data_IF_171144949937
#
_entry.id   IF_171144949937
#
_cell.length_a   1.000
_cell.length_b   1.000
_cell.length_c   1.000
_cell.angle_alpha   90.00
_cell.angle_beta   90.00
_cell.angle_gamma   90.00
#
_symmetry.space_group_name_H-M   'P 1'
#
loop_
_entity.id
_entity.type
_entity.pdbx_description
1 polymer ?
#
# COMPACT_ATOMS: atom_id res chain seq x y z
N UNK A 1 11.04 18.33 -8.32
CA UNK A 1 10.60 16.88 -7.37
C UNK A 1 10.87 15.69 -8.88
N UNK A 2 11.14 14.64 -8.81
CA UNK A 2 10.89 13.46 -9.19
C UNK A 2 9.48 13.13 -9.01
N UNK A 3 9.00 12.53 -10.83
CA UNK A 3 7.46 12.30 -10.77
C UNK A 3 7.53 11.08 -9.76
N UNK A 4 6.01 10.85 -9.49
CA UNK A 4 6.20 8.99 -8.72
C UNK A 4 6.59 8.25 -9.29
N UNK A 5 6.47 7.57 -11.14
CA UNK A 5 7.05 7.08 -11.76
C UNK A 5 8.87 6.68 -11.55
N UNK A 6 9.25 7.69 -11.64
CA UNK A 6 10.98 8.03 -11.61
C UNK A 6 11.04 7.95 -10.56
N UNK A 7 10.67 7.73 -9.33
CA UNK A 7 10.60 7.49 -7.91
C UNK A 7 10.84 5.56 -8.08
N UNK A 8 9.71 5.45 -8.97
CA UNK A 8 9.25 4.00 -8.86
C UNK A 8 10.08 3.30 -9.62
N UNK A 9 10.80 3.68 -10.65
CA UNK A 9 12.00 3.04 -10.94
C UNK A 9 13.18 3.05 -10.39
N UNK A 10 13.28 4.28 -9.94
CA UNK A 10 14.73 4.22 -8.84
C UNK A 10 14.50 3.36 -7.40
N UNK A 11 13.11 3.30 -7.01
CA UNK A 11 13.33 2.84 -5.84
C UNK A 11 13.58 0.95 -6.55
N UNK A 12 12.95 0.33 -7.49
CA UNK A 12 13.31 -0.74 -7.94
C UNK A 12 14.69 -1.05 -8.17
N UNK A 13 15.35 0.08 -9.06
CA UNK A 13 16.62 -0.28 -8.95
C UNK A 13 17.68 -0.48 -8.01
N UNK A 14 16.95 0.30 -7.03
CA UNK A 14 18.02 -0.09 -5.44
C UNK A 14 17.46 -0.85 -4.79
N UNK A 15 16.64 -1.77 -5.50
CA UNK A 15 16.37 -3.07 -4.52
C UNK A 15 16.42 -4.20 -5.10
N UNK A 16 16.43 -3.76 -6.36
CA UNK A 16 17.86 -4.92 -7.47
C UNK A 16 19.40 -4.95 -6.82
N UNK A 17 19.83 -4.19 -6.18
CA UNK A 17 21.02 -3.74 -5.85
C UNK A 17 21.10 -4.00 -4.14
N UNK A 18 20.27 -4.44 -3.92
CA UNK A 18 19.85 -4.61 -2.41
C UNK A 18 20.38 -3.33 -1.69
N UNK A 19 19.82 -2.32 -1.95
CA UNK A 19 19.92 -0.81 -1.19
C UNK A 19 18.54 -0.41 -0.64
N UNK A 20 17.69 -1.35 0.36
CA UNK A 20 16.63 -1.79 0.71
C UNK A 20 16.11 -0.20 1.48
N UNK A 21 17.33 0.35 2.06
CA UNK A 21 16.95 1.41 2.87
C UNK A 21 16.65 2.89 2.04
N UNK A 22 17.36 3.11 0.88
CA UNK A 22 17.05 4.01 -0.36
C UNK A 22 15.56 3.07 -1.39
N UNK A 23 15.75 2.22 -1.24
CA UNK A 23 14.42 1.54 -1.66
C UNK A 23 13.32 1.53 -0.96
N UNK A 24 13.40 1.74 -0.25
CA UNK A 24 11.77 2.25 0.98
C UNK A 24 11.70 3.35 0.78
N UNK A 25 12.52 4.35 1.46
CA UNK A 25 12.34 5.88 1.17
C UNK A 25 11.62 6.29 -0.30
N UNK A 26 12.24 5.30 -1.60
CA UNK A 26 12.00 5.80 -2.40
C UNK A 26 10.59 5.45 -3.14
N UNK A 27 9.88 4.39 -2.60
CA UNK A 27 8.44 3.58 -2.67
C UNK A 27 7.59 5.07 -2.02
N UNK A 28 7.87 5.13 -0.44
CA UNK A 28 7.51 6.32 0.09
C UNK A 28 7.35 7.01 -0.60
N UNK A 29 8.22 7.96 -1.19
CA UNK A 29 8.11 9.10 -1.55
C UNK A 29 7.27 9.23 -2.98
N UNK A 30 7.41 7.80 -3.94
CA UNK A 30 6.04 7.59 -4.49
C UNK A 30 4.90 7.43 -4.30
N UNK A 31 4.28 6.75 -3.34
CA UNK A 31 3.32 6.87 -2.64
C UNK A 31 2.54 7.99 -2.47
N UNK A 32 3.58 8.96 -1.93
CA UNK A 32 2.99 10.45 -1.08
C UNK A 32 2.81 11.34 -2.35
N UNK A 33 3.79 11.16 -3.68
CA UNK A 33 3.65 12.35 -4.84
C UNK A 33 2.38 11.70 -5.31
N UNK A 34 2.04 10.44 -5.01
CA UNK A 34 0.68 9.63 -6.35
C UNK A 34 -0.71 10.39 -5.56
N UNK A 35 -0.96 9.92 -3.65
CA UNK A 35 -1.60 10.72 -3.06
C UNK A 35 -1.84 11.99 -3.12
N UNK A 36 -1.37 12.72 -3.16
CA UNK A 36 -0.64 14.21 -3.39
C UNK A 36 -1.35 15.20 -4.29
N UNK A 37 -0.20 15.05 -5.76
CA UNK A 37 -0.09 15.99 -6.79
C UNK A 37 -0.88 15.33 -8.54
N UNK A 38 -0.51 13.43 -8.18
CA UNK A 38 -0.63 13.19 -9.55
C UNK A 38 -1.88 12.37 -9.88
N UNK A 39 -1.88 11.69 -10.78
CA UNK A 39 -3.18 10.77 -10.88
C UNK A 39 -2.55 9.51 -10.29
N UNK A 40 -3.83 8.73 -9.30
CA UNK A 40 -4.07 7.44 -8.82
C UNK A 40 -4.01 6.73 -9.38
N UNK A 41 -4.83 6.46 -10.89
CA UNK A 41 -4.85 5.38 -11.72
C UNK A 41 -4.00 5.46 -12.41
N UNK A 42 -2.55 6.08 -12.24
CA UNK A 42 -1.49 6.05 -13.75
C UNK A 42 -1.53 4.75 -13.93
N UNK A 43 -0.90 3.99 -15.21
CA UNK A 43 -0.62 3.02 -15.22
C UNK A 43 1.14 2.65 -14.72
N UNK A 44 1.43 1.67 -14.51
CA UNK A 44 2.87 1.02 -15.05
C UNK A 44 3.41 1.23 -15.38
N UNK A 45 4.54 2.30 -15.58
CA UNK A 45 5.65 2.29 -16.67
C UNK A 45 5.98 0.95 -16.70
N UNK A 46 6.49 0.75 -18.46
CA UNK A 46 6.54 -0.21 -19.19
C UNK A 46 7.93 -1.21 -18.50
N UNK A 47 7.50 -1.72 -17.43
CA UNK A 47 8.88 -2.54 -16.53
C UNK A 47 8.15 -4.13 -16.29
N UNK A 48 6.91 -4.02 -16.53
CA UNK A 48 6.18 -5.54 -16.52
C UNK A 48 4.90 -6.16 -17.19
N UNK A 49 5.35 -7.33 -17.60
CA UNK A 49 4.43 -7.35 -19.45
C UNK A 49 3.63 -8.86 -18.30
N UNK A 50 2.85 -8.45 -17.42
CA UNK A 50 1.97 -8.85 -16.79
C UNK A 50 0.90 -8.84 -16.05
N UNK A 51 -0.20 -9.28 -16.73
CA UNK A 51 -1.56 -8.92 -16.44
C UNK A 51 -1.83 -9.89 -14.13
N UNK A 52 -1.67 -10.40 -13.87
CA UNK A 52 -1.78 -10.84 -12.92
C UNK A 52 -1.34 -9.86 -12.08
N UNK A 53 -0.66 -8.80 -11.70
CA UNK A 53 -0.28 -7.72 -11.16
C UNK A 53 -1.18 -6.60 -11.26
N UNK A 54 -1.36 -5.55 -9.95
CA UNK A 54 -2.37 -4.18 -10.66
C UNK A 54 -1.25 -3.74 -11.20
N UNK A 55 -1.80 -2.99 -12.28
CA UNK A 55 -1.78 -2.36 -13.36
C UNK A 55 -1.57 -0.43 -12.96
N UNK A 56 -2.04 -0.19 -11.80
CA UNK A 56 -1.75 1.13 -11.02
C UNK A 56 -0.74 0.93 -10.41
N UNK A 57 0.22 1.94 -10.88
CA UNK A 57 1.47 2.07 -10.15
C UNK A 57 1.31 2.53 -8.88
N UNK A 58 0.24 2.72 -8.28
CA UNK A 58 0.38 3.43 -7.04
C UNK A 58 0.21 2.24 -6.07
N UNK A 59 -1.15 1.23 -6.44
CA UNK A 59 -1.29 -0.26 -6.54
C UNK A 59 0.06 -1.05 -5.85
N UNK A 60 0.76 -1.45 -6.78
CA UNK A 60 2.12 -1.52 -7.15
C UNK A 60 3.29 -1.30 -6.39
N UNK A 61 3.80 -0.08 -6.19
CA UNK A 61 4.35 1.03 -5.39
C UNK A 61 4.06 0.48 -3.49
N UNK A 62 2.78 0.50 -3.18
CA UNK A 62 2.23 -0.39 -1.93
C UNK A 62 2.65 -1.41 -1.57
N UNK A 63 2.10 -2.12 -2.88
CA UNK A 63 2.33 -3.66 -2.63
C UNK A 63 4.29 -3.97 -2.21
N UNK A 64 4.77 -3.34 -2.87
CA UNK A 64 6.44 -3.29 -2.41
C UNK A 64 7.12 -2.93 -1.48
N UNK A 65 6.01 -1.66 -0.98
CA UNK A 65 6.59 -0.88 0.45
C UNK A 65 5.90 -1.71 1.48
N UNK A 66 4.69 -2.13 1.18
CA UNK A 66 4.37 -3.58 2.62
C UNK A 66 5.01 -4.78 2.91
N UNK A 67 5.61 -5.50 1.52
CA UNK A 67 6.65 -6.67 1.66
C UNK A 67 7.85 -6.54 2.60
N UNK A 68 8.75 -5.76 2.43
CA UNK A 68 9.78 -5.13 3.27
C UNK A 68 9.52 -5.59 4.83
N UNK A 69 8.01 -5.34 4.85
CA UNK A 69 7.59 -5.51 6.90
C UNK A 69 6.91 -7.25 6.60
N UNK A 70 6.42 -7.25 6.20
CA UNK A 70 5.98 -8.60 5.73
C UNK A 70 6.99 -10.03 5.45
N UNK A 71 7.83 -9.63 5.08
CA UNK A 71 9.41 -10.13 4.46
C UNK A 71 9.92 -10.62 5.88
N UNK A 72 9.98 -9.54 7.38
CA UNK A 72 10.31 -9.48 8.36
C UNK A 72 11.39 -8.25 8.18
N UNK A 73 11.99 -7.96 6.64
CA UNK A 73 13.15 -6.63 6.18
C UNK A 73 13.37 -5.65 7.63
N UNK A 74 11.82 -5.11 7.66
CA UNK A 74 11.57 -3.80 8.34
C UNK A 74 10.55 -4.24 9.39
N UNK A 75 10.91 -3.49 10.74
CA UNK A 75 9.47 -3.40 11.82
C UNK A 75 9.20 -1.70 12.11
N UNK A 76 8.15 -1.71 13.01
CA UNK A 76 7.82 -0.34 13.37
C UNK A 76 8.79 0.41 14.06
N UNK A 77 9.70 -0.05 14.78
CA UNK A 77 10.92 0.35 15.64
C UNK A 77 11.85 0.47 13.98
N UNK A 78 12.39 -0.10 13.19
CA UNK A 78 13.46 0.10 12.21
C UNK A 78 12.95 1.07 11.13
N UNK A 79 11.99 1.16 10.58
CA UNK A 79 11.35 2.13 9.94
C UNK A 79 9.99 2.75 10.06
N UNK A 80 10.06 3.57 11.41
CA UNK A 80 8.80 4.08 12.05
C UNK A 80 7.51 5.33 10.77
N UNK A 81 8.74 5.64 9.81
CA UNK A 81 7.36 6.98 9.33
C UNK A 81 7.48 5.98 7.90
N UNK A 82 8.01 4.95 7.33
CA UNK A 82 7.21 4.32 6.57
C UNK A 82 6.20 3.00 7.11
N UNK A 83 5.76 2.70 8.31
CA UNK A 83 5.09 2.45 9.46
C UNK A 83 4.03 3.44 9.43
N UNK A 84 4.38 4.75 9.51
CA UNK A 84 2.99 5.85 10.26
C UNK A 84 1.93 5.84 8.29
N UNK A 85 2.78 5.81 7.49
CA UNK A 85 2.65 5.47 6.07
C UNK A 85 1.60 4.67 6.04
N UNK A 86 1.97 3.20 6.08
CA UNK A 86 1.01 2.09 5.88
C UNK A 86 -0.39 2.33 6.81
N UNK A 87 0.17 2.52 8.09
CA UNK A 87 -0.81 2.99 9.33
C UNK A 87 -2.35 3.89 8.97
N UNK A 88 -1.45 4.61 7.64
CA UNK A 88 -2.44 5.94 7.43
C UNK A 88 -3.56 5.41 6.74
N UNK A 89 -3.49 4.19 5.66
CA UNK A 89 -4.27 3.62 5.44
C UNK A 89 -4.95 2.57 5.84
N UNK A 90 -4.55 2.21 7.20
CA UNK A 90 -5.75 1.27 7.90
C UNK A 90 -7.00 1.89 7.80
N UNK A 91 -7.48 0.23 7.27
CA UNK A 91 -9.33 0.01 6.89
C UNK A 91 -10.03 0.78 8.45
N UNK A 92 -10.72 1.62 9.17
CA UNK A 92 -11.70 2.11 10.30
C UNK A 92 -10.65 3.13 10.67
N UNK A 93 -10.00 3.65 10.23
CA UNK A 93 -9.02 5.13 10.46
C UNK A 93 -10.19 6.40 10.09
N UNK A 94 -10.16 7.23 10.65
CA UNK A 94 -10.92 8.63 10.45
C UNK A 94 -9.90 9.40 9.29
N UNK A 95 -9.38 8.94 8.62
CA UNK A 95 -8.43 9.12 7.58
C UNK A 95 -9.46 9.42 6.28
N UNK A 96 -9.91 10.58 5.94
CA UNK A 96 -10.57 10.60 4.73
C UNK A 96 -9.89 10.52 3.55
N UNK A 97 -10.02 10.06 2.16
CA UNK A 97 -8.98 10.16 0.98
C UNK A 97 -10.08 11.45 -0.27
N UNK A 98 -10.09 12.49 0.07
CA UNK A 98 -10.75 13.02 -1.16
C UNK A 98 -10.77 12.89 -2.43
N UNK A 99 -9.50 12.48 -3.09
CA UNK A 99 -8.77 12.43 -4.61
C UNK A 99 -9.49 10.95 -5.01
N UNK A 100 -9.98 10.64 -4.25
CA UNK A 100 -10.38 9.28 -4.57
C UNK A 100 -11.89 9.10 -4.76
N UNK A 101 -12.27 9.31 -5.96
CA UNK A 101 -13.86 10.04 -6.05
C UNK A 101 -14.52 9.14 -7.17
N UNK A 102 -13.35 8.44 -7.60
CA UNK A 102 -13.90 7.55 -8.90
C UNK A 102 -14.25 6.40 -8.56
N UNK A 103 -15.42 5.11 -9.12
CA UNK A 103 -15.42 4.19 -8.65
C UNK A 103 -13.98 3.15 -8.68
N UNK A 104 -13.58 3.64 -9.57
CA UNK A 104 -12.31 2.96 -10.20
C UNK A 104 -11.09 3.13 -9.21
N UNK A 105 -11.07 4.50 -8.75
CA UNK A 105 -10.26 5.10 -7.57
C UNK A 105 -10.33 4.24 -6.20
N UNK A 106 -11.77 4.17 -5.61
CA UNK A 106 -12.23 4.03 -4.74
C UNK A 106 -11.90 2.51 -4.62
N UNK A 107 -11.95 1.66 -5.51
CA UNK A 107 -11.69 0.09 -5.62
C UNK A 107 -9.84 0.30 -5.55
N UNK A 108 -9.17 0.86 -6.06
CA UNK A 108 -7.71 0.62 -5.46
C UNK A 108 -7.71 1.47 -4.22
N UNK A 109 -8.41 2.52 -3.81
CA UNK A 109 -8.07 2.76 -2.35
C UNK A 109 -8.85 1.33 -1.69
N UNK A 110 -9.63 0.84 -1.60
CA UNK A 110 -10.21 -0.39 -0.91
C UNK A 110 -8.83 -1.77 -1.39
N UNK A 111 -8.44 -1.62 -2.27
CA UNK A 111 -7.18 -2.21 -2.50
C UNK A 111 -5.91 -2.38 -1.14
N UNK A 112 -5.35 -0.87 -1.24
CA UNK A 112 -4.02 -0.53 -0.66
C UNK A 112 -5.11 -0.56 1.03
N UNK A 113 -5.87 -0.30 1.60
CA UNK A 113 -6.72 -0.53 2.54
C UNK A 113 -6.40 -2.22 3.32
N UNK A 114 -6.91 -2.97 2.41
CA UNK A 114 -7.15 -4.18 2.90
C UNK A 114 -5.09 -4.63 2.97
N UNK A 115 -4.25 -4.32 2.07
CA UNK A 115 -2.85 -4.46 2.11
C UNK A 115 -2.32 -3.55 3.51
N UNK A 116 -2.85 -2.54 3.78
CA UNK A 116 -2.22 -1.80 4.64
C UNK A 116 -2.89 -2.69 6.13
N UNK A 117 -4.28 -3.06 6.23
CA UNK A 117 -4.64 -4.07 7.77
C UNK A 117 -4.19 -5.37 7.14
N UNK A 118 -3.97 -6.17 6.61
CA UNK A 118 -3.48 -7.29 6.89
C UNK A 118 -1.99 -7.69 6.98
N UNK A 119 -0.59 -5.99 6.76
CA UNK A 119 0.75 -6.14 6.83
C UNK A 119 0.63 -5.67 8.46
N UNK A 120 -0.26 -4.70 8.54
CA UNK A 120 -0.43 -4.38 10.42
C UNK A 120 -0.86 -5.31 11.08
N UNK A 121 -2.04 -6.26 10.68
CA UNK A 121 -2.25 -7.34 11.66
C UNK A 121 -0.85 -8.25 11.61
N UNK A 122 0.10 -8.95 10.62
CA UNK A 122 0.75 -9.43 10.46
C UNK A 122 2.27 -8.70 11.35
N UNK A 123 2.10 -7.32 11.39
CA UNK A 123 3.32 -7.26 12.63
C UNK A 123 2.93 -6.87 14.13
N UNK A 124 1.50 -7.14 13.99
CA UNK A 124 1.19 -7.04 15.84
C UNK A 124 1.42 -8.79 15.89
N UNK A 125 0.86 -9.45 15.20
CA UNK A 125 0.82 -11.11 15.38
C UNK A 125 2.49 -11.28 15.76
N UNK A 126 3.40 -10.67 14.66
CA UNK A 126 4.80 -11.05 14.94
C UNK A 126 5.48 -10.50 16.53
N UNK A 127 4.96 -9.47 16.79
CA UNK A 127 5.27 -8.58 18.61
C UNK A 127 4.13 -9.65 19.35
N UNK A 128 3.55 -10.84 19.18
CA UNK A 128 2.71 -11.32 20.04
C UNK A 128 1.40 -10.73 20.70
N UNK A 129 0.90 -9.60 19.75
CA UNK A 129 -0.05 -8.71 19.98
C UNK A 129 -1.64 -9.62 19.39
N UNK A 130 -1.82 -10.18 19.65
CA UNK A 130 -3.04 -11.14 19.22
C UNK A 130 -4.04 -10.24 19.17
N UNK A 131 -4.39 -10.04 20.14
CA UNK A 131 -6.00 -8.94 19.96
C UNK A 131 -5.79 -7.54 19.20
N UNK A 132 -4.93 -7.03 18.85
CA UNK A 132 -4.72 -5.84 17.79
C UNK A 132 -4.29 -6.97 16.23
N UNK A 133 -3.67 -8.03 16.05
CA UNK A 133 -3.76 -8.84 15.06
C UNK A 133 -5.27 -8.84 14.47
N UNK A 134 -6.17 -9.55 15.36
CA UNK A 134 -7.33 -10.11 14.76
C UNK A 134 -8.43 -8.79 14.60
N UNK A 135 -7.86 -7.84 15.44
CA UNK A 135 -8.85 -6.42 15.27
C UNK A 135 -8.22 -5.89 13.44
N UNK A 136 -7.75 -5.73 13.19
CA UNK A 136 -7.04 -6.03 12.32
C UNK A 136 -7.34 -6.71 11.05
N UNK A 137 -7.21 -7.73 11.10
CA UNK A 137 -7.86 -8.92 10.21
C UNK A 137 -9.53 -8.73 10.19
N UNK A 138 -10.50 -8.58 11.19
CA UNK A 138 -11.82 -8.05 11.46
C UNK A 138 -11.78 -7.30 10.34
N UNK A 139 -11.37 -5.96 10.44
CA UNK A 139 -11.15 -4.40 10.03
C UNK A 139 -11.57 -4.93 7.99
N UNK A 140 -10.14 -5.76 7.90
CA UNK A 140 -10.16 -6.51 6.05
C UNK A 140 -10.97 -7.30 6.34
N UNK A 141 -11.66 -7.77 6.79
CA UNK A 141 -12.60 -8.69 6.42
C UNK A 141 -13.59 -8.19 6.29
N UNK A 142 -14.30 -7.04 7.26
CA UNK A 142 -15.53 -6.09 6.98
C UNK A 142 -15.45 -5.74 5.70
N UNK A 143 -14.70 -4.91 5.43
CA UNK A 143 -14.08 -3.98 4.16
C UNK A 143 -14.23 -4.98 2.98
N UNK A 144 -13.71 -6.22 2.73
CA UNK A 144 -13.71 -7.13 1.91
C UNK A 144 -15.00 -7.48 0.91
N UNK A 145 -16.03 -7.60 2.62
CA UNK A 145 -17.39 -8.41 2.49
C UNK A 145 -18.13 -7.29 1.99
N UNK A 146 -17.92 -6.33 2.28
CA UNK A 146 -18.82 -4.64 1.67
C UNK A 146 -18.33 -4.32 0.24
N UNK A 147 -17.16 -4.46 0.16
CA UNK A 147 -16.81 -4.55 -1.61
C UNK A 147 -17.84 -5.50 -2.65
N UNK A 148 -17.74 -6.80 -2.20
CA UNK A 148 -18.51 -7.72 -2.69
C UNK A 148 -19.62 -7.60 -3.34
N UNK A 149 -20.89 -7.35 -2.15
CA UNK A 149 -22.28 -6.69 -2.30
C UNK A 149 -22.09 -5.60 -3.30
N UNK A 150 -21.75 -4.61 -3.57
CA UNK A 150 -21.48 -3.70 -4.44
C UNK A 150 -21.53 -3.91 -6.06
N UNK A 151 -21.19 -5.32 -6.26
CA UNK A 151 -20.89 -5.66 -7.48
C UNK A 151 -22.05 -6.15 -8.61
N UNK A 152 -23.43 -6.19 -7.68
CA UNK A 152 -24.48 -6.67 -8.32
C UNK A 152 -25.44 -6.08 -8.40
N UNK A 153 -25.08 -4.68 -7.78
CA UNK A 153 -26.43 -3.67 -8.00
C UNK A 153 -25.91 -2.55 -9.63
N UNK A 154 -25.55 -3.39 -10.46
CA UNK A 154 -25.62 -2.66 -12.31
C UNK A 154 -26.77 -2.96 -12.88
#
# INVERSE_FOLDING_TARGET
MPTAAQSFKSAYMAFCKNDYDKSLDLYQKCIKKLVKDERLTQGLPAISPSDEIPQELLGVAFHQLTSFFRDGTYSQESAPDAYKLINSFRPGGNKEYPRFTTPEQQLLLKAIQINAGLTLGLIAWDKKDRATAAKRYKEVIDLACYSCTMGHRR
#
